data_IF_947545668654
#
_entry.id   IF_947545668654
#
_cell.length_a   1.000
_cell.length_b   1.000
_cell.length_c   1.000
_cell.angle_alpha   90.00
_cell.angle_beta   90.00
_cell.angle_gamma   90.00
#
_symmetry.space_group_name_H-M   'P 1'
#
loop_
_entity.id
_entity.type
_entity.pdbx_description
1 polymer ?
#
# COMPACT_ATOMS: atom_id res chain seq x y z
N UNK A 1 -12.71 -11.34 3.38
CA UNK A 1 -12.13 -11.02 1.83
C UNK A 1 -10.51 -11.01 1.85
N UNK A 2 -9.80 -11.94 0.85
CA UNK A 2 -8.51 -12.11 0.86
C UNK A 2 -8.08 -10.23 0.34
N UNK A 3 -6.60 -9.93 0.58
CA UNK A 3 -5.88 -8.76 -0.35
C UNK A 3 -5.88 -8.78 -1.84
N UNK A 4 -5.78 -9.96 -2.59
CA UNK A 4 -5.86 -10.02 -3.77
C UNK A 4 -7.30 -9.85 -4.43
N UNK A 5 -8.39 -10.38 -3.74
CA UNK A 5 -10.05 -10.16 -4.62
C UNK A 5 -10.05 -8.53 -3.72
N UNK A 6 -9.61 -7.85 -2.99
CA UNK A 6 -10.03 -7.07 -3.01
C UNK A 6 -9.21 -5.66 -3.63
N UNK A 7 -8.05 -6.33 -3.98
CA UNK A 7 -7.34 -5.98 -5.19
C UNK A 7 -7.86 -5.31 -6.45
N UNK A 8 -8.24 -7.39 -6.66
CA UNK A 8 -8.84 -7.68 -8.40
C UNK A 8 -10.33 -6.49 -7.99
N UNK A 9 -11.25 -6.60 -7.06
CA UNK A 9 -12.37 -5.66 -7.13
C UNK A 9 -12.39 -4.01 -7.35
N UNK A 10 -11.10 -3.55 -6.57
CA UNK A 10 -11.04 -2.23 -6.73
C UNK A 10 -10.00 -2.44 -8.58
N UNK A 11 -9.58 -3.03 -8.74
CA UNK A 11 -9.05 -2.98 -10.51
C UNK A 11 -9.82 -3.12 -11.62
N UNK A 12 -10.62 -3.87 -11.14
CA UNK A 12 -12.54 -3.88 -12.34
C UNK A 12 -12.84 -3.04 -12.20
N UNK A 13 -13.06 -1.77 -11.57
CA UNK A 13 -13.70 -0.42 -11.89
C UNK A 13 -11.95 0.43 -12.05
N UNK A 14 -11.27 -0.08 -12.04
CA UNK A 14 -10.38 0.92 -12.68
C UNK A 14 -10.28 1.13 -14.04
N UNK A 15 -10.31 2.28 -15.23
CA UNK A 15 -10.31 2.39 -16.61
C UNK A 15 -9.19 1.86 -17.13
N UNK A 16 -8.63 1.71 -18.24
CA UNK A 16 -7.38 1.92 -18.90
C UNK A 16 -6.48 2.92 -18.73
N UNK A 17 -7.43 4.35 -18.98
CA UNK A 17 -7.16 5.77 -19.03
C UNK A 17 -6.26 5.93 -17.58
N UNK A 18 -7.69 5.41 -16.28
CA UNK A 18 -7.47 5.87 -15.20
C UNK A 18 -6.05 5.17 -14.97
N UNK A 19 -5.50 4.10 -14.83
CA UNK A 19 -4.56 3.51 -14.91
C UNK A 19 -3.20 4.17 -15.51
N UNK A 20 -3.48 4.36 -16.67
CA UNK A 20 -1.95 5.17 -17.29
C UNK A 20 -1.58 6.44 -16.53
N UNK A 21 -3.01 7.27 -16.62
CA UNK A 21 -2.62 8.43 -15.34
C UNK A 21 -1.96 8.53 -14.02
N UNK A 22 -2.12 7.50 -13.63
CA UNK A 22 -1.72 7.14 -12.59
C UNK A 22 -0.45 6.64 -11.75
N UNK A 23 0.43 6.62 -13.55
CA UNK A 23 1.07 5.92 -13.51
C UNK A 23 2.33 7.05 -13.56
N UNK A 24 1.57 8.08 -14.28
CA UNK A 24 2.57 9.51 -14.60
C UNK A 24 3.27 10.15 -13.39
N UNK A 25 4.42 10.70 -13.76
CA UNK A 25 4.89 11.35 -12.76
C UNK A 25 4.88 12.56 -13.02
N UNK A 26 4.04 13.27 -11.93
CA UNK A 26 4.21 15.14 -12.11
C UNK A 26 5.62 15.75 -11.73
N UNK A 27 6.14 16.95 -12.39
CA UNK A 27 7.15 17.75 -11.97
C UNK A 27 7.14 18.79 -13.17
N UNK A 28 7.45 19.93 -12.98
CA UNK A 28 8.15 20.99 -13.23
C UNK A 28 9.08 20.87 -14.30
N UNK A 29 8.94 20.68 -15.35
CA UNK A 29 9.66 20.99 -16.83
C UNK A 29 10.37 21.72 -17.08
N UNK A 30 10.82 23.08 -15.93
CA UNK A 30 11.75 24.44 -16.01
C UNK A 30 12.42 23.46 -14.88
N UNK A 31 12.64 22.83 -14.05
CA UNK A 31 13.67 22.61 -13.48
C UNK A 31 14.51 21.66 -13.49
N UNK A 32 14.71 21.10 -15.37
CA UNK A 32 15.49 20.11 -15.91
C UNK A 32 15.93 20.61 -17.17
N UNK A 33 17.06 19.94 -17.13
CA UNK A 33 17.06 19.88 -19.19
C UNK A 33 17.31 18.88 -19.34
N UNK A 34 16.68 18.91 -20.52
CA UNK A 34 15.97 17.63 -21.50
C UNK A 34 16.90 17.77 -22.55
N UNK A 35 17.91 16.02 -22.57
CA UNK A 35 18.30 15.80 -23.40
C UNK A 35 17.47 14.88 -24.00
N UNK A 36 17.69 14.83 -25.63
CA UNK A 36 17.09 14.22 -26.70
C UNK A 36 17.97 13.23 -27.34
N UNK A 37 17.92 11.84 -26.63
CA UNK A 37 19.08 10.86 -28.04
C UNK A 37 18.04 10.64 -28.99
N UNK A 38 18.70 10.98 -30.40
CA UNK A 38 17.64 10.57 -31.39
C UNK A 38 18.54 9.72 -32.10
N UNK A 39 17.89 8.39 -32.77
CA UNK A 39 18.82 6.89 -33.47
C UNK A 39 18.09 7.42 -35.03
N UNK A 40 19.09 6.91 -35.80
CA UNK A 40 19.07 7.13 -37.43
C UNK A 40 19.33 5.78 -37.36
N UNK A 41 18.42 4.80 -37.91
CA UNK A 41 19.04 3.44 -38.78
C UNK A 41 18.87 3.38 -40.07
N UNK A 42 20.47 2.95 -40.85
CA UNK A 42 21.17 2.87 -41.89
C UNK A 42 21.40 1.07 -41.71
N UNK A 43 20.82 0.59 -43.10
CA UNK A 43 21.17 -0.66 -43.20
C UNK A 43 21.05 -1.15 -41.90
N UNK A 44 20.40 -1.39 -41.11
CA UNK A 44 19.96 -2.08 -40.10
C UNK A 44 20.81 -2.02 -38.63
N UNK A 45 21.55 -0.95 -38.74
CA UNK A 45 22.43 -0.32 -37.94
C UNK A 45 22.05 1.10 -36.68
N UNK A 46 21.90 0.97 -35.89
CA UNK A 46 21.53 2.56 -35.26
C UNK A 46 22.79 3.18 -35.12
N UNK A 47 22.40 4.39 -35.36
CA UNK A 47 23.78 5.54 -34.82
C UNK A 47 22.73 6.52 -34.14
N UNK A 48 23.73 7.70 -33.29
CA UNK A 48 22.94 7.67 -32.28
C UNK A 48 23.69 9.28 -31.39
N UNK A 49 22.47 9.97 -31.97
CA UNK A 49 23.12 11.69 -31.42
C UNK A 49 22.54 12.58 -30.59
N UNK A 50 23.25 12.55 -29.61
CA UNK A 50 22.63 13.29 -27.93
C UNK A 50 22.62 14.96 -28.61
N UNK A 51 21.05 15.56 -28.42
CA UNK A 51 21.19 17.16 -28.56
C UNK A 51 20.67 17.62 -27.49
N UNK A 52 20.59 18.66 -26.62
CA UNK A 52 19.75 19.71 -25.49
C UNK A 52 18.33 20.08 -26.66
N UNK A 53 16.89 19.81 -26.15
CA UNK A 53 15.72 20.09 -26.50
C UNK A 53 15.32 20.96 -25.87
N UNK A 54 13.82 21.83 -26.24
CA UNK A 54 12.91 21.41 -25.23
C UNK A 54 12.04 20.48 -25.17
N UNK A 55 11.43 20.51 -24.02
CA UNK A 55 10.64 19.00 -23.99
C UNK A 55 8.90 19.24 -24.45
N UNK A 56 8.52 18.54 -25.06
CA UNK A 56 7.18 18.31 -25.89
C UNK A 56 6.14 16.74 -24.85
N UNK A 57 5.27 18.10 -24.20
CA UNK A 57 4.56 16.97 -22.97
C UNK A 57 3.36 16.53 -23.71
N UNK A 58 3.21 16.83 -25.19
CA UNK A 58 1.86 16.03 -25.73
C UNK A 58 3.01 14.98 -26.64
N UNK A 59 4.14 14.96 -26.97
CA UNK A 59 4.39 14.03 -27.78
C UNK A 59 5.40 12.88 -26.31
N UNK A 60 5.73 13.41 -25.00
CA UNK A 60 6.43 12.63 -24.31
C UNK A 60 5.42 11.80 -23.24
N UNK A 61 5.61 10.88 -22.74
CA UNK A 61 5.09 10.18 -21.30
C UNK A 61 6.05 10.00 -20.22
N UNK A 62 6.24 10.47 -19.39
CA UNK A 62 7.00 10.17 -18.20
C UNK A 62 6.41 9.45 -16.66
N UNK A 63 6.50 8.28 -16.79
CA UNK A 63 6.09 7.48 -16.16
C UNK A 63 7.24 6.89 -14.91
N UNK A 64 6.45 6.50 -13.61
CA UNK A 64 6.53 5.57 -12.11
C UNK A 64 7.61 4.45 -13.12
N UNK A 65 8.32 3.38 -12.49
CA UNK A 65 8.44 2.19 -12.53
C UNK A 65 7.45 1.39 -12.58
N UNK A 66 7.57 0.54 -14.17
CA UNK A 66 5.85 -0.77 -14.15
C UNK A 66 6.43 -2.05 -13.62
N UNK A 67 8.02 -1.74 -13.42
CA UNK A 67 8.56 -3.05 -13.37
C UNK A 67 9.83 -3.02 -13.26
N UNK A 68 10.46 -4.37 -12.84
CA UNK A 68 12.40 -4.17 -12.41
C UNK A 68 12.67 -4.08 -11.10
N UNK A 69 14.04 -4.53 -10.83
CA UNK A 69 14.40 -4.83 -9.87
C UNK A 69 16.20 -4.30 -9.78
N UNK A 70 16.92 -3.92 -9.19
CA UNK A 70 18.29 -3.73 -8.83
C UNK A 70 19.06 -2.70 -10.08
N UNK A 71 19.56 -3.19 -10.69
CA UNK A 71 19.82 -2.35 -11.61
C UNK A 71 19.33 -2.14 -13.11
N UNK A 72 18.25 -2.87 -12.50
CA UNK A 72 17.27 -2.68 -14.40
C UNK A 72 15.63 -2.36 -14.16
N UNK A 73 15.34 -1.08 -13.69
CA UNK A 73 13.90 -0.73 -13.65
C UNK A 73 13.17 -0.87 -14.86
N UNK A 74 12.37 -0.86 -15.45
CA UNK A 74 11.94 -0.05 -16.82
C UNK A 74 10.33 0.47 -16.65
N UNK A 75 9.80 1.19 -17.58
CA UNK A 75 8.81 1.98 -17.41
C UNK A 75 8.20 1.68 -18.68
N UNK A 76 7.44 2.71 -18.97
CA UNK A 76 6.41 2.42 -19.98
C UNK A 76 6.74 2.83 -21.41
N UNK A 77 7.47 3.68 -21.17
CA UNK A 77 7.94 4.48 -22.30
C UNK A 77 9.59 5.30 -21.93
N UNK A 78 10.72 5.11 -23.15
CA UNK A 78 12.09 5.10 -22.66
C UNK A 78 12.34 6.77 -22.55
N UNK A 79 11.88 7.32 -21.36
CA UNK A 79 11.73 8.86 -21.01
C UNK A 79 12.12 8.78 -19.11
N UNK A 80 13.15 9.38 -19.15
CA UNK A 80 13.85 9.29 -17.73
C UNK A 80 13.61 10.88 -17.42
N UNK A 81 13.01 10.98 -15.93
CA UNK A 81 13.78 11.99 -14.95
C UNK A 81 14.54 11.55 -13.99
N UNK A 82 15.64 11.83 -14.02
CA UNK A 82 16.94 12.29 -13.40
C UNK A 82 16.84 13.48 -12.40
N UNK A 83 16.76 12.98 -10.76
CA UNK A 83 17.44 14.16 -10.03
C UNK A 83 18.52 14.43 -9.31
N UNK A 84 19.22 15.36 -9.58
CA UNK A 84 20.74 15.13 -8.87
C UNK A 84 21.80 14.17 -8.97
N UNK A 85 21.32 13.75 -10.40
CA UNK A 85 22.15 12.91 -11.55
C UNK A 85 23.41 12.99 -11.95
N UNK A 86 24.54 12.27 -11.69
CA UNK A 86 26.39 12.44 -11.99
C UNK A 86 26.81 11.86 -12.49
N UNK A 87 25.40 10.16 -12.86
CA UNK A 87 26.64 9.47 -13.82
C UNK A 87 25.01 8.91 -15.36
N UNK A 88 25.47 9.95 -15.84
CA UNK A 88 24.12 9.50 -17.05
C UNK A 88 24.57 8.99 -18.39
N UNK A 89 25.92 8.08 -17.96
CA UNK A 89 26.61 7.27 -19.12
C UNK A 89 26.15 5.88 -17.86
N UNK A 90 26.09 5.74 -17.25
CA UNK A 90 25.64 4.49 -16.34
C UNK A 90 23.74 4.29 -16.56
N UNK A 91 23.00 5.54 -16.24
CA UNK A 91 21.33 5.90 -16.34
C UNK A 91 21.21 5.65 -18.55
N UNK A 92 21.87 6.12 -19.01
CA UNK A 92 21.92 5.91 -20.28
C UNK A 92 21.96 4.02 -20.59
N UNK A 93 23.20 3.59 -20.42
CA UNK A 93 22.90 2.04 -20.12
C UNK A 93 21.51 0.96 -20.10
N UNK A 94 21.78 1.93 -18.69
CA UNK A 94 20.35 1.11 -17.71
C UNK A 94 19.25 1.09 -18.47
N UNK A 95 18.96 2.38 -19.39
CA UNK A 95 17.71 2.63 -20.78
C UNK A 95 17.12 1.15 -21.02
N UNK A 96 18.24 0.39 -21.71
CA UNK A 96 17.99 -0.71 -22.32
C UNK A 96 16.89 -2.14 -21.59
N UNK A 97 17.04 -1.71 -20.35
CA UNK A 97 15.55 -2.60 -19.68
C UNK A 97 14.27 -2.35 -19.95
N UNK A 98 14.22 -0.63 -20.52
CA UNK A 98 12.87 -0.05 -20.71
C UNK A 98 12.34 -0.85 -22.46
N UNK A 99 13.74 -0.46 -23.12
CA UNK A 99 13.23 -0.74 -24.46
C UNK A 99 13.08 -2.53 -24.35
N UNK A 100 13.59 -3.16 -23.98
CA UNK A 100 13.44 -4.62 -23.92
C UNK A 100 12.11 -5.25 -23.18
N UNK A 101 11.98 -4.51 -22.04
CA UNK A 101 10.56 -5.21 -21.33
C UNK A 101 9.38 -4.39 -21.28
N UNK A 102 9.46 -3.14 -21.91
CA UNK A 102 8.22 -2.32 -22.44
C UNK A 102 8.17 -2.38 -23.56
N UNK A 103 8.82 -1.82 -24.88
CA UNK A 103 9.08 -1.21 -25.85
C UNK A 103 8.82 -1.81 -27.04
N UNK A 104 9.40 -3.36 -26.30
CA UNK A 104 9.48 -4.68 -27.44
C UNK A 104 8.58 -5.17 -27.05
N UNK A 105 7.74 -5.34 -25.61
CA UNK A 105 6.98 -6.35 -25.54
C UNK A 105 5.38 -6.12 -25.83
N UNK A 106 5.00 -4.30 -25.90
CA UNK A 106 4.04 -3.66 -25.75
C UNK A 106 3.84 -2.94 -26.89
N UNK A 107 5.08 -2.85 -28.03
CA UNK A 107 4.90 -1.96 -29.29
C UNK A 107 4.37 -3.47 -30.20
N UNK A 108 3.93 -2.71 -31.15
CA UNK A 108 3.83 -3.07 -32.36
C UNK A 108 4.56 -4.19 -33.53
N UNK A 109 4.37 -5.14 -33.76
CA UNK A 109 5.13 -5.80 -34.37
C UNK A 109 6.39 -5.30 -35.83
N UNK A 110 4.93 -4.21 -36.17
CA UNK A 110 5.97 -3.72 -37.24
C UNK A 110 7.32 -2.65 -37.25
N UNK A 111 6.96 -2.12 -35.60
CA UNK A 111 8.28 -1.21 -35.01
C UNK A 111 9.30 -2.07 -34.63
N UNK A 112 9.08 -3.57 -34.48
CA UNK A 112 9.90 -4.24 -33.41
C UNK A 112 11.54 -4.09 -34.43
N UNK A 113 11.46 -4.03 -35.71
CA UNK A 113 12.53 -4.59 -36.80
C UNK A 113 13.20 -2.72 -36.89
N UNK A 114 12.67 -1.49 -36.33
CA UNK A 114 12.94 -0.40 -36.18
C UNK A 114 13.92 -0.05 -35.03
N UNK A 115 13.52 -0.85 -34.13
CA UNK A 115 14.45 -0.87 -31.96
C UNK A 115 14.72 -1.62 -31.96
N UNK A 116 14.67 -3.18 -32.60
CA UNK A 116 15.92 -3.88 -32.08
C UNK A 116 17.62 -4.02 -32.85
N UNK A 117 18.01 -2.55 -33.96
CA UNK A 117 19.20 -2.53 -33.61
C UNK A 117 19.29 -1.06 -32.30
N UNK A 118 18.11 -0.16 -31.94
CA UNK A 118 18.84 0.82 -31.12
C UNK A 118 18.64 -0.06 -29.47
N UNK A 119 18.40 -1.04 -29.38
CA UNK A 119 18.48 -1.72 -27.98
C UNK A 119 20.11 -2.42 -28.18
N UNK A 120 20.46 -2.56 -29.24
CA UNK A 120 21.93 -3.69 -29.32
C UNK A 120 22.57 -2.55 -29.06
N UNK A 121 22.57 -1.56 -29.91
CA UNK A 121 23.32 0.11 -29.68
C UNK A 121 23.43 0.13 -28.27
N UNK A 122 22.38 0.28 -27.60
CA UNK A 122 22.41 0.73 -25.73
C UNK A 122 23.29 -0.49 -25.05
N UNK A 123 22.77 -1.77 -25.54
CA UNK A 123 23.28 -2.61 -24.97
C UNK A 123 24.57 -2.69 -24.90
N UNK A 124 25.81 -2.61 -26.33
CA UNK A 124 27.06 -2.60 -26.48
C UNK A 124 27.62 -0.92 -26.06
N UNK A 125 26.76 -0.28 -25.73
CA UNK A 125 27.59 1.10 -25.59
C UNK A 125 28.58 1.39 -24.56
N UNK A 126 29.74 0.76 -25.13
CA UNK A 126 31.13 0.67 -24.05
C UNK A 126 32.10 1.81 -24.32
N UNK A 127 31.74 2.97 -24.99
CA UNK A 127 32.32 3.89 -25.44
C UNK A 127 31.91 5.22 -25.79
N UNK A 128 31.60 6.24 -24.90
CA UNK A 128 31.05 7.33 -24.47
C UNK A 128 31.01 8.37 -26.09
N UNK A 129 30.36 7.70 -27.20
CA UNK A 129 30.02 8.55 -28.73
C UNK A 129 29.28 9.49 -28.05
N UNK A 130 28.39 9.95 -27.23
CA UNK A 130 27.59 10.96 -27.31
C UNK A 130 27.92 11.54 -25.53
N UNK A 131 29.43 11.58 -25.18
CA UNK A 131 29.97 12.66 -24.52
C UNK A 131 29.11 12.73 -22.41
N UNK A 132 28.26 11.57 -22.48
CA UNK A 132 27.53 11.66 -21.13
C UNK A 132 28.01 11.51 -20.17
N UNK A 133 29.54 11.23 -19.90
CA UNK A 133 30.13 11.57 -19.06
C UNK A 133 30.95 12.63 -18.57
N UNK A 134 30.51 13.60 -19.90
CA UNK A 134 30.76 15.72 -19.75
C UNK A 134 30.27 15.56 -18.92
N UNK A 135 28.82 15.39 -18.38
CA UNK A 135 28.00 16.16 -17.75
C UNK A 135 28.20 16.08 -16.42
N UNK A 136 27.51 17.21 -16.11
CA UNK A 136 27.99 17.41 -14.57
C UNK A 136 26.61 17.08 -13.58
N UNK A 137 26.92 16.71 -11.96
CA UNK A 137 25.24 16.24 -11.37
C UNK A 137 24.51 17.12 -11.32
N UNK A 138 23.43 17.14 -11.87
CA UNK A 138 22.15 18.09 -12.26
C UNK A 138 21.22 17.12 -12.17
N UNK A 139 19.79 17.79 -12.79
CA UNK A 139 18.56 17.36 -13.08
C UNK A 139 18.34 17.49 -14.65
N UNK A 140 18.27 16.16 -14.84
CA UNK A 140 17.99 15.81 -16.72
C UNK A 140 16.71 15.01 -16.80
N UNK A 141 16.27 15.52 -18.09
CA UNK A 141 15.29 14.35 -18.55
C UNK A 141 16.16 14.12 -19.83
N UNK A 142 16.30 12.65 -20.09
CA UNK A 142 16.59 11.40 -20.67
C UNK A 142 15.24 11.47 -21.57
N UNK A 143 15.08 11.82 -22.97
CA UNK A 143 14.08 11.28 -23.97
C UNK A 143 14.85 10.80 -25.18
N UNK A 144 14.43 9.74 -25.84
CA UNK A 144 14.41 9.06 -27.01
C UNK A 144 13.59 8.93 -28.03
N UNK A 145 14.02 8.63 -29.34
CA UNK A 145 13.59 9.12 -30.52
C UNK A 145 14.30 8.55 -32.06
N UNK A 146 13.58 8.15 -32.85
CA UNK A 146 14.18 7.41 -33.70
C UNK A 146 13.74 8.08 -34.98
N UNK A 147 14.72 8.27 -35.92
CA UNK A 147 14.17 9.32 -37.42
C UNK A 147 13.65 10.71 -36.72
N UNK A 148 13.62 11.20 -35.38
CA UNK A 148 13.33 12.43 -35.07
C UNK A 148 11.84 12.04 -34.47
N UNK A 149 11.46 11.38 -34.52
CA UNK A 149 10.45 11.03 -33.68
C UNK A 149 10.47 10.47 -32.02
N UNK A 150 9.62 10.97 -31.41
CA UNK A 150 9.89 10.07 -30.06
C UNK A 150 9.44 8.21 -30.09
N UNK A 151 9.69 8.07 -29.28
CA UNK A 151 8.92 6.11 -29.30
C UNK A 151 7.69 6.79 -28.82
N UNK A 152 7.06 7.59 -28.33
CA UNK A 152 5.53 7.69 -27.90
C UNK A 152 5.06 7.95 -29.51
N UNK A 153 5.42 8.61 -30.09
CA UNK A 153 4.89 9.56 -31.68
C UNK A 153 4.97 7.74 -32.52
N UNK A 154 5.57 6.90 -32.47
CA UNK A 154 6.23 5.72 -33.25
C UNK A 154 5.10 4.46 -33.07
N UNK A 155 5.15 4.29 -31.30
CA UNK A 155 4.49 3.70 -30.52
C UNK A 155 3.37 4.06 -29.71
N UNK A 156 2.34 4.60 -29.79
CA UNK A 156 1.35 5.21 -29.18
C UNK A 156 0.30 3.82 -28.52
N UNK A 157 0.50 3.19 -29.06
CA UNK A 157 -0.19 1.20 -28.67
C UNK A 157 0.38 1.04 -27.58
N UNK A 158 1.86 1.45 -27.52
CA UNK A 158 2.07 0.74 -25.91
C UNK A 158 1.61 0.86 -24.69
N UNK A 159 0.87 1.84 -24.59
CA UNK A 159 0.33 2.87 -23.30
C UNK A 159 -1.08 1.54 -23.02
N UNK A 160 -1.86 1.29 -24.20
CA UNK A 160 -3.25 0.75 -24.15
C UNK A 160 -2.71 -0.65 -24.53
N UNK A 161 -1.35 -1.21 -24.79
CA UNK A 161 -1.08 -2.58 -24.71
C UNK A 161 -0.75 -2.76 -23.44
N UNK A 162 -0.39 -2.08 -22.93
CA UNK A 162 0.46 -2.50 -21.33
C UNK A 162 -0.74 -2.39 -20.12
N UNK A 163 -2.25 -1.34 -20.37
CA UNK A 163 -3.03 -1.56 -19.91
C UNK A 163 -3.68 -2.63 -19.72
N UNK A 164 -4.23 -3.20 -21.07
CA UNK A 164 -4.66 -4.43 -21.14
C UNK A 164 -4.01 -5.69 -20.90
N UNK A 165 -2.65 -5.47 -20.37
CA UNK A 165 -1.66 -6.85 -20.23
C UNK A 165 -0.76 -6.88 -19.63
N UNK A 166 -1.34 -5.91 -18.06
CA UNK A 166 -0.16 -5.46 -17.26
C UNK A 166 0.50 -5.91 -16.30
N UNK A 167 0.27 -7.61 -16.52
CA UNK A 167 0.61 -8.77 -15.34
C UNK A 167 1.69 -9.56 -16.51
N UNK A 168 2.66 -10.08 -15.72
CA UNK A 168 3.81 -11.06 -16.96
C UNK A 168 3.61 -12.25 -16.12
N UNK A 169 4.00 -13.18 -16.96
CA UNK A 169 4.16 -14.80 -16.45
C UNK A 169 5.57 -14.76 -15.96
N UNK A 170 5.30 -15.58 -14.69
CA UNK A 170 6.72 -15.81 -13.68
C UNK A 170 7.91 -16.01 -14.71
N UNK A 171 9.20 -15.25 -14.54
CA UNK A 171 10.27 -15.80 -15.30
C UNK A 171 10.78 -17.05 -15.29
N UNK A 172 10.14 -18.14 -14.09
CA UNK A 172 10.65 -19.45 -13.83
C UNK A 172 9.65 -20.72 -14.81
N UNK A 173 8.39 -20.12 -15.41
CA UNK A 173 7.50 -21.00 -15.21
C UNK A 173 6.97 -20.54 -16.99
N UNK A 174 5.95 -21.81 -17.31
CA UNK A 174 5.15 -22.03 -18.37
C UNK A 174 3.51 -21.43 -17.76
N UNK A 175 2.48 -21.28 -18.61
CA UNK A 175 1.16 -21.15 -18.19
C UNK A 175 1.10 -22.54 -17.95
N UNK A 176 -0.20 -22.80 -17.38
CA UNK A 176 -0.92 -24.10 -16.70
C UNK A 176 -2.19 -23.82 -16.73
N UNK A 177 -2.74 -24.63 -17.28
CA UNK A 177 -4.85 -24.86 -16.97
C UNK A 177 -4.74 -25.37 -15.14
N UNK A 178 -4.91 -24.11 -14.56
CA UNK A 178 -5.62 -24.22 -12.96
C UNK A 178 -7.08 -23.63 -12.90
N UNK A 179 -7.46 -23.89 -12.13
CA UNK A 179 -8.38 -22.61 -11.33
C UNK A 179 -8.19 -21.16 -11.27
N UNK A 180 -8.54 -20.55 -11.59
CA UNK A 180 -8.27 -19.03 -11.17
C UNK A 180 -8.23 -18.66 -10.09
N UNK A 181 -7.38 -18.12 -8.78
CA UNK A 181 -8.01 -18.53 -7.39
C UNK A 181 -9.38 -17.23 -7.53
N UNK A 182 -9.36 -16.14 -8.62
CA UNK A 182 -10.04 -15.26 -8.07
C UNK A 182 -11.11 -15.01 -8.57
N UNK A 183 -11.08 -15.47 -10.09
CA UNK A 183 -12.38 -15.87 -10.49
C UNK A 183 -13.49 -17.45 -10.42
N UNK A 184 -12.53 -18.36 -10.09
CA UNK A 184 -12.63 -19.45 -10.03
C UNK A 184 -13.18 -20.47 -10.97
N UNK A 185 -12.93 -19.71 -12.68
CA UNK A 185 -13.14 -20.49 -13.57
C UNK A 185 -11.59 -21.23 -13.82
N UNK A 186 -11.47 -22.55 -14.87
CA UNK A 186 -10.43 -22.66 -15.35
C UNK A 186 -9.66 -21.88 -16.62
N UNK A 187 -8.60 -22.13 -16.40
CA UNK A 187 -7.91 -20.96 -16.73
C UNK A 187 -6.55 -21.29 -17.32
N UNK A 188 -5.99 -20.44 -18.29
CA UNK A 188 -4.43 -20.18 -17.94
C UNK A 188 -3.91 -19.26 -17.29
N UNK A 189 -3.16 -20.28 -15.79
CA UNK A 189 -2.73 -19.41 -14.73
C UNK A 189 -1.41 -19.62 -15.20
N UNK A 190 -0.55 -18.64 -13.92
CA UNK A 190 0.70 -18.20 -14.09
C UNK A 190 1.37 -17.16 -13.81
N UNK A 191 0.18 -15.96 -13.94
CA UNK A 191 0.74 -14.32 -14.37
C UNK A 191 0.55 -14.13 -13.04
N UNK A 192 1.89 -13.31 -13.03
CA UNK A 192 2.08 -12.01 -11.44
C UNK A 192 1.71 -10.68 -11.83
N UNK A 193 1.01 -10.68 -10.74
CA UNK A 193 0.59 -8.83 -10.79
C UNK A 193 1.70 -7.71 -10.61
N UNK A 194 2.91 -8.53 -10.56
CA UNK A 194 4.26 -7.53 -9.78
C UNK A 194 3.97 -6.70 -8.87
N UNK A 195 3.21 -7.22 -7.84
CA UNK A 195 3.20 -6.33 -6.52
C UNK A 195 4.05 -6.72 -5.56
N UNK A 196 5.24 -5.79 -5.18
CA UNK A 196 6.12 -6.58 -3.90
C UNK A 196 5.63 -7.44 -3.01
N UNK A 197 4.96 -7.74 -2.58
CA UNK A 197 4.06 -9.01 -1.56
C UNK A 197 3.62 -10.24 -2.16
N UNK A 198 2.86 -10.01 -3.25
CA UNK A 198 2.79 -10.98 -4.46
C UNK A 198 3.96 -11.85 -5.26
N UNK A 199 5.25 -10.58 -5.33
CA UNK A 199 6.59 -10.98 -5.86
C UNK A 199 7.35 -11.38 -4.48
N UNK A 200 7.15 -12.33 -4.14
CA UNK A 200 8.22 -13.22 -2.96
C UNK A 200 9.57 -13.11 -3.73
N UNK A 201 9.70 -12.28 -4.33
CA UNK A 201 11.33 -12.64 -5.09
C UNK A 201 12.43 -12.13 -3.86
N UNK A 202 12.33 -11.22 -3.00
CA UNK A 202 12.75 -10.67 -1.41
C UNK A 202 12.60 -12.60 0.06
N UNK A 203 11.99 -13.36 -0.84
CA UNK A 203 11.75 -14.73 0.44
C UNK A 203 12.44 -15.81 -0.21
N UNK A 204 13.14 -17.05 0.53
CA UNK A 204 13.73 -18.32 0.08
C UNK A 204 12.66 -18.43 -1.04
N UNK A 205 14.21 -19.36 -2.17
CA UNK A 205 13.56 -19.89 -3.77
C UNK A 205 12.39 -21.14 -3.09
N UNK A 206 12.20 -21.47 -1.77
CA UNK A 206 11.19 -22.60 -1.30
C UNK A 206 9.77 -21.94 -1.34
N UNK A 207 9.69 -20.39 -1.35
CA UNK A 207 8.07 -19.91 -1.39
C UNK A 207 7.48 -19.84 -2.96
N UNK A 208 8.50 -19.58 -4.14
CA UNK A 208 8.03 -19.39 -4.61
C UNK A 208 6.49 -20.49 -5.58
N UNK A 209 7.10 -21.95 -5.13
CA UNK A 209 6.24 -23.03 -5.91
C UNK A 209 5.06 -22.22 -5.04
N UNK A 210 4.53 -21.79 -3.73
CA UNK A 210 3.76 -21.91 -3.07
C UNK A 210 2.94 -20.70 -3.39
N UNK A 211 3.14 -19.87 -3.76
CA UNK A 211 1.93 -18.51 -4.29
C UNK A 211 1.38 -19.39 -5.72
N UNK A 212 2.35 -20.42 -6.19
CA UNK A 212 1.77 -20.33 -7.59
C UNK A 212 0.82 -21.72 -7.31
N UNK A 213 0.78 -22.29 -6.65
CA UNK A 213 -0.17 -23.89 -6.13
C UNK A 213 -1.32 -22.92 -4.94
N UNK A 214 -0.88 -22.26 -4.04
CA UNK A 214 -2.43 -21.56 -3.43
C UNK A 214 -2.95 -20.48 -3.83
N UNK A 215 -2.50 -19.46 -5.42
CA UNK A 215 -2.80 -18.60 -5.54
C UNK A 215 -2.76 -18.67 -6.97
N UNK A 216 -2.81 -19.37 -8.26
CA UNK A 216 -3.30 -19.81 -9.07
C UNK A 216 -3.90 -18.50 -9.50
N UNK A 217 -3.17 -17.68 -10.77
CA UNK A 217 -3.80 -16.45 -10.97
C UNK A 217 -3.96 -16.42 -13.17
N UNK A 218 -4.83 -15.81 -13.03
CA UNK A 218 -5.16 -15.50 -14.63
C UNK A 218 -4.72 -14.44 -15.65
N UNK A 219 -3.89 -14.17 -16.59
CA UNK A 219 -3.60 -12.64 -16.73
C UNK A 219 -4.54 -11.87 -16.66
N UNK A 220 -6.12 -12.31 -16.75
CA UNK A 220 -7.12 -11.19 -16.38
C UNK A 220 -7.00 -10.40 -15.11
N UNK A 221 -7.17 -11.95 -14.29
CA UNK A 221 -7.10 -11.06 -12.67
C UNK A 221 -6.20 -10.62 -12.26
N UNK A 222 -4.36 -11.25 -12.64
CA UNK A 222 -3.63 -11.02 -12.60
C UNK A 222 -3.29 -9.19 -12.79
N UNK A 223 -3.41 -8.62 -13.74
CA UNK A 223 -4.42 -7.40 -14.81
C UNK A 223 -4.64 -6.56 -13.38
N UNK A 224 -5.50 -6.68 -13.33
CA UNK A 224 -6.66 -6.80 -12.28
C UNK A 224 -6.05 -6.22 -10.97
N UNK A 225 -5.95 -6.91 -10.24
CA UNK A 225 -4.58 -6.48 -9.15
C UNK A 225 -3.50 -5.66 -9.14
N UNK A 226 -2.82 -5.52 -10.32
CA UNK A 226 -1.92 -4.83 -10.71
C UNK A 226 -2.66 -3.48 -10.67
N UNK A 227 -3.93 -2.84 -11.54
CA UNK A 227 -4.60 -2.15 -11.59
C UNK A 227 -5.03 -1.33 -10.13
N UNK A 228 -5.42 -2.22 -9.80
CA UNK A 228 -6.49 -2.01 -7.68
C UNK A 228 -4.81 -1.82 -7.41
N UNK A 229 -4.15 -2.08 -6.88
CA UNK A 229 -2.95 -2.04 -6.13
C UNK A 229 -2.72 -0.39 -6.50
N UNK A 230 -1.83 -0.20 -8.05
CA UNK A 230 -1.63 1.19 -8.34
C UNK A 230 -2.92 2.00 -8.08
N UNK A 231 -3.87 2.22 -8.29
CA UNK A 231 -5.14 2.85 -7.61
C UNK A 231 -4.85 3.04 -6.34
N UNK A 232 -4.71 1.98 -5.52
CA UNK A 232 -4.79 1.61 -3.95
C UNK A 232 -3.85 3.05 -3.45
N UNK A 233 -2.20 2.77 -3.90
CA UNK A 233 -1.47 3.47 -3.74
C UNK A 233 -1.15 5.02 -3.83
N UNK A 234 -2.59 5.32 -4.83
CA UNK A 234 -2.23 6.58 -5.36
C UNK A 234 -3.31 7.61 -4.62
N UNK A 235 -4.29 6.27 -4.36
CA UNK A 235 -5.48 7.33 -3.74
C UNK A 235 -5.86 6.90 -2.85
N UNK A 236 -6.08 6.03 -2.33
CA UNK A 236 -6.32 5.37 -0.90
C UNK A 236 -5.16 5.17 0.68
N UNK A 237 -3.90 5.80 -0.29
CA UNK A 237 -3.05 6.12 0.96
C UNK A 237 -3.23 7.21 2.00
N UNK A 238 -2.97 6.98 3.13
CA UNK A 238 -3.31 7.58 3.97
C UNK A 238 -2.52 8.00 5.31
N UNK A 239 -2.15 9.12 5.88
CA UNK A 239 -1.61 9.66 6.42
C UNK A 239 -1.86 9.57 8.08
N UNK A 240 -1.43 9.54 9.56
CA UNK A 240 -1.58 9.88 10.68
C UNK A 240 -0.70 9.80 11.67
N UNK A 241 -0.20 11.03 12.37
CA UNK A 241 0.89 10.93 13.36
C UNK A 241 2.04 9.64 12.83
N UNK A 242 2.56 10.51 11.71
CA UNK A 242 4.21 9.87 10.99
C UNK A 242 3.39 8.35 11.02
N UNK A 243 2.60 7.73 10.76
CA UNK A 243 2.41 6.46 9.98
C UNK A 243 1.48 6.42 8.72
N UNK A 244 2.32 5.78 8.15
CA UNK A 244 1.25 5.76 6.80
C UNK A 244 0.19 4.34 6.61
N UNK A 245 -0.27 4.42 6.04
CA UNK A 245 -1.76 3.37 6.18
C UNK A 245 -2.32 3.41 4.82
N UNK A 246 -3.04 2.35 4.63
CA UNK A 246 -4.16 2.55 3.39
C UNK A 246 -5.69 1.78 3.56
N UNK A 247 -6.23 2.32 3.63
CA UNK A 247 -7.82 1.82 3.89
C UNK A 247 -8.63 1.46 2.35
N UNK A 248 -8.85 0.40 2.66
CA UNK A 248 -9.02 -0.69 1.23
C UNK A 248 -10.93 -0.79 2.28
N UNK A 249 -11.62 -0.39 1.00
CA UNK A 249 -13.27 -0.86 2.13
C UNK A 249 -13.78 -2.26 1.35
N UNK A 250 -14.35 -3.00 2.32
CA UNK A 250 -14.71 -4.27 2.16
C UNK A 250 -16.52 -4.38 2.08
N UNK A 251 -16.72 -4.83 1.38
CA UNK A 251 -18.22 -5.10 1.42
C UNK A 251 -18.88 -6.60 1.82
N UNK A 252 -19.97 -6.73 2.66
CA UNK A 252 -20.68 -8.40 3.08
C UNK A 252 -21.21 -8.56 1.53
N UNK A 253 -21.77 -8.10 0.87
CA UNK A 253 -22.17 -8.38 -0.42
C UNK A 253 -21.65 -7.07 -1.84
N UNK A 254 -20.82 -7.71 -2.54
CA UNK A 254 -20.07 -6.80 -3.50
C UNK A 254 -21.09 -6.20 -4.61
N UNK A 255 -21.38 -4.88 -4.29
CA UNK A 255 -22.28 -4.05 -4.84
C UNK A 255 -21.37 -2.81 -5.94
N UNK A 256 -20.64 -2.92 -6.88
CA UNK A 256 -20.23 -2.13 -7.79
C UNK A 256 -20.61 -0.82 -7.68
N UNK A 257 -21.63 -0.68 -7.83
CA UNK A 257 -22.27 1.22 -7.81
C UNK A 257 -22.18 1.74 -6.02
N UNK A 258 -22.20 1.02 -5.20
CA UNK A 258 -21.77 1.09 -3.83
C UNK A 258 -20.28 1.53 -3.12
N UNK A 259 -19.63 0.51 -3.90
CA UNK A 259 -17.96 0.39 -3.90
C UNK A 259 -17.37 1.24 -4.61
N UNK A 260 -17.30 1.94 -6.16
CA UNK A 260 -17.48 2.83 -6.58
C UNK A 260 -17.78 4.12 -5.85
N UNK A 261 -18.75 4.03 -5.38
CA UNK A 261 -19.24 5.57 -4.40
C UNK A 261 -18.27 5.72 -3.39
N UNK A 262 -17.83 4.61 -2.53
CA UNK A 262 -16.94 4.74 -1.83
C UNK A 262 -16.00 4.93 -1.67
N UNK A 263 -14.80 4.21 -2.70
CA UNK A 263 -13.61 4.52 -3.31
C UNK A 263 -13.49 6.13 -4.05
N UNK A 264 -14.57 6.68 -4.58
CA UNK A 264 -14.55 7.86 -5.18
C UNK A 264 -14.45 9.04 -4.00
N UNK A 265 -15.48 8.66 -2.76
CA UNK A 265 -15.14 9.09 -1.39
C UNK A 265 -13.78 9.25 -0.79
N UNK A 266 -13.12 8.48 -1.03
CA UNK A 266 -11.92 8.11 -0.32
C UNK A 266 -10.85 9.12 -1.39
N UNK A 267 -11.05 8.84 -2.36
CA UNK A 267 -10.27 9.60 -3.76
C UNK A 267 -10.28 10.86 -3.47
N UNK A 268 -11.48 11.54 -3.11
CA UNK A 268 -11.73 13.34 -2.95
C UNK A 268 -10.68 13.63 -1.63
N UNK A 269 -11.03 12.67 -0.18
CA UNK A 269 -10.64 12.96 0.71
C UNK A 269 -8.85 12.85 0.42
N UNK A 270 -8.30 11.92 -0.29
CA UNK A 270 -6.74 12.54 -0.27
C UNK A 270 -6.15 13.24 -1.73
N UNK A 271 -7.23 13.79 -2.59
CA UNK A 271 -7.27 14.77 -3.09
C UNK A 271 -7.71 16.31 -3.11
N UNK A 272 -8.27 16.34 -1.13
CA UNK A 272 -8.67 17.77 -1.25
C UNK A 272 -7.89 18.88 -1.07
N UNK A 273 -6.65 18.46 -0.22
CA UNK A 273 -5.76 19.22 0.60
C UNK A 273 -4.31 18.89 0.74
N UNK A 274 -3.09 19.74 0.83
CA UNK A 274 -2.11 18.98 0.75
C UNK A 274 -1.71 19.04 2.40
N UNK A 275 -2.61 19.54 3.50
CA UNK A 275 -2.56 19.56 4.88
C UNK A 275 -3.00 18.25 5.27
N UNK A 276 -2.18 17.26 6.21
CA UNK A 276 -2.42 16.28 7.05
C UNK A 276 -3.51 16.28 7.94
N UNK A 277 -3.55 17.54 8.35
CA UNK A 277 -4.65 17.45 9.46
C UNK A 277 -6.43 17.57 8.76
N UNK A 278 -6.49 18.91 7.95
CA UNK A 278 -7.92 18.44 7.31
C UNK A 278 -7.94 16.99 6.38
N UNK A 279 -6.94 16.26 6.01
CA UNK A 279 -7.04 15.31 5.74
C UNK A 279 -7.53 14.15 6.63
N UNK A 280 -6.77 14.47 7.83
CA UNK A 280 -7.60 13.40 9.02
C UNK A 280 -9.03 13.64 9.35
N UNK A 281 -9.63 14.82 9.56
CA UNK A 281 -10.66 15.38 9.59
C UNK A 281 -11.50 15.41 8.74
N UNK A 282 -11.41 15.42 7.43
CA UNK A 282 -12.48 14.74 6.10
C UNK A 282 -12.57 13.05 6.11
N UNK A 283 -11.32 12.83 6.68
CA UNK A 283 -11.51 11.43 6.41
C UNK A 283 -12.22 10.32 7.49
N UNK A 284 -12.02 11.41 8.86
CA UNK A 284 -12.77 10.48 10.36
C UNK A 284 -14.37 11.23 9.90
N UNK A 285 -14.70 12.23 9.17
CA UNK A 285 -16.08 12.33 8.80
C UNK A 285 -16.99 11.93 7.83
N UNK A 286 -15.96 11.21 6.80
CA UNK A 286 -16.74 10.06 5.75
C UNK A 286 -16.69 8.79 6.38
N UNK A 287 -16.05 8.20 7.36
CA UNK A 287 -15.71 7.30 8.16
C UNK A 287 -17.26 7.40 8.45
N UNK A 288 -17.47 8.37 9.45
CA UNK A 288 -18.70 8.50 10.56
C UNK A 288 -19.54 8.23 9.60
N UNK A 289 -19.99 8.53 8.08
CA UNK A 289 -20.90 8.70 7.55
C UNK A 289 -21.36 7.38 7.27
N UNK A 290 -19.84 6.76 6.95
CA UNK A 290 -20.52 5.67 6.33
C UNK A 290 -20.80 4.02 6.88
N UNK A 291 -20.38 4.28 8.36
CA UNK A 291 -20.68 3.84 9.55
C UNK A 291 -22.28 4.09 9.81
N UNK A 292 -22.39 5.36 10.30
CA UNK A 292 -24.29 5.87 9.87
C UNK A 292 -24.83 5.46 8.91
N UNK A 293 -24.33 4.65 7.62
CA UNK A 293 -25.37 3.89 7.02
C UNK A 293 -26.10 5.68 6.12
N UNK A 294 -25.43 7.17 6.46
CA UNK A 294 -25.95 7.88 5.73
C UNK A 294 -25.22 8.25 4.11
N UNK A 295 -26.29 8.71 3.42
CA UNK A 295 -25.98 9.28 2.03
C UNK A 295 -26.17 7.92 0.95
N UNK A 296 -26.96 7.02 0.90
CA UNK A 296 -27.17 6.12 0.19
C UNK A 296 -26.47 4.60 0.41
N UNK A 297 -25.16 4.91 1.20
CA UNK A 297 -24.17 3.70 1.39
C UNK A 297 -24.37 2.55 1.92
N UNK A 298 -24.05 1.55 1.41
CA UNK A 298 -24.80 0.34 2.10
C UNK A 298 -24.02 0.09 3.27
N UNK A 299 -25.28 0.07 4.28
CA UNK A 299 -25.17 -0.42 5.52
C UNK A 299 -24.32 -2.22 5.35
N UNK A 300 -22.83 -2.21 6.07
CA UNK A 300 -22.27 -3.08 5.40
C UNK A 300 -21.14 -3.10 4.76
N UNK A 301 -20.53 -1.72 4.86
CA UNK A 301 -19.25 -1.77 4.35
C UNK A 301 -18.39 -1.38 5.70
N UNK A 302 -17.37 -2.19 5.61
CA UNK A 302 -16.25 -2.00 6.39
C UNK A 302 -14.96 -1.40 5.62
N UNK A 303 -14.50 -1.30 6.67
CA UNK A 303 -12.59 -0.33 6.05
C UNK A 303 -11.70 -1.57 7.05
N UNK A 304 -10.53 -1.89 5.91
CA UNK A 304 -9.42 -2.55 6.09
C UNK A 304 -8.87 -1.48 6.07
N UNK A 305 -8.09 -1.49 7.50
CA UNK A 305 -6.75 -0.59 7.16
C UNK A 305 -5.42 -1.05 7.51
N UNK A 306 -4.47 -1.20 6.46
CA UNK A 306 -2.86 -1.80 6.28
C UNK A 306 -2.15 -0.81 6.55
N UNK A 307 -1.08 -1.16 7.44
CA UNK A 307 -0.21 -0.33 7.83
C UNK A 307 0.94 -0.57 6.87
N UNK A 308 1.91 0.53 6.50
CA UNK A 308 2.54 0.49 5.54
C UNK A 308 3.28 1.85 5.12
N UNK A 309 4.83 0.57 4.63
CA UNK A 309 6.11 1.66 4.05
C UNK A 309 6.14 1.71 2.75
N UNK A 310 5.29 2.74 1.81
CA UNK A 310 5.53 2.99 0.32
C UNK A 310 7.13 3.25 -0.27
N UNK A 311 7.68 2.92 -1.05
CA UNK A 311 8.40 3.60 -1.84
C UNK A 311 7.77 3.76 -3.43
N UNK A 312 7.58 5.09 -3.46
CA UNK A 312 6.95 5.73 -5.01
C UNK A 312 7.94 5.49 -5.89
N UNK A 313 8.90 5.47 -5.96
CA UNK A 313 9.78 5.20 -6.71
C UNK A 313 9.69 4.10 -7.85
N UNK A 314 10.06 2.69 -6.93
CA UNK A 314 9.97 1.56 -7.79
C UNK A 314 8.51 0.65 -7.06
N UNK A 315 7.57 1.33 -6.41
CA UNK A 315 6.29 0.66 -6.40
C UNK A 315 6.31 -0.60 -5.14
N UNK A 316 7.72 -0.24 -4.38
CA UNK A 316 7.86 -1.76 -2.82
C UNK A 316 6.34 -1.15 -2.06
N UNK A 317 6.32 -1.97 -1.40
CA UNK A 317 5.44 -1.99 -0.46
C UNK A 317 5.77 -2.75 0.83
N UNK A 318 5.92 -2.14 2.05
CA UNK A 318 6.02 -3.01 3.21
C UNK A 318 4.84 -2.86 4.11
N UNK A 319 4.48 -3.83 4.15
CA UNK A 319 2.92 -4.22 5.16
C UNK A 319 3.42 -4.37 6.13
N UNK A 320 3.14 -4.04 7.40
CA UNK A 320 3.42 -4.39 8.85
C UNK A 320 2.41 -4.98 9.51
N UNK A 321 1.18 -4.94 9.06
CA UNK A 321 0.32 -5.45 8.98
C UNK A 321 -1.23 -4.95 8.90
N UNK A 322 -2.29 -5.25 9.16
CA UNK A 322 -3.13 -4.69 9.10
C UNK A 322 -4.22 -4.26 10.52
N UNK A 323 -5.05 -3.75 10.40
CA UNK A 323 -5.24 -3.35 11.40
C UNK A 323 -6.12 -4.98 12.66
N UNK A 324 -6.93 -5.77 11.39
CA UNK A 324 -7.46 -6.89 11.84
C UNK A 324 -6.10 -8.06 11.79
N UNK A 325 -4.55 -7.93 11.42
CA UNK A 325 -3.91 -8.83 12.11
C UNK A 325 -3.26 -8.02 13.41
N UNK A 326 -3.63 -6.94 13.77
CA UNK A 326 -2.90 -5.97 15.18
C UNK A 326 -3.79 -6.00 16.05
N UNK A 327 -5.06 -7.19 16.25
CA UNK A 327 -5.52 -8.10 17.23
C UNK A 327 -4.22 -9.12 17.72
N UNK A 328 -3.80 -8.02 19.00
CA UNK A 328 -2.92 -8.92 20.00
C UNK A 328 -3.19 -10.79 19.51
N UNK A 329 -4.08 -10.98 19.97
CA UNK A 329 -4.08 -13.11 19.49
C UNK A 329 -3.39 -13.43 18.51
N UNK A 330 -2.67 -12.75 17.07
CA UNK A 330 -2.30 -13.34 16.54
C UNK A 330 -0.13 -12.45 15.76
N UNK A 331 -0.28 -11.86 17.27
CA UNK A 331 1.23 -11.30 17.10
C UNK A 331 1.98 -12.54 17.76
N UNK A 332 2.55 -13.43 17.38
CA UNK A 332 3.30 -14.84 18.23
C UNK A 332 3.74 -15.07 19.01
N UNK A 333 4.12 -13.91 19.95
CA UNK A 333 5.10 -13.84 20.86
C UNK A 333 4.06 -12.87 21.94
N UNK A 334 3.41 -12.00 21.53
CA UNK A 334 2.44 -11.29 22.81
C UNK A 334 1.11 -12.35 22.75
N UNK A 335 0.35 -12.52 21.31
CA UNK A 335 -0.41 -13.60 21.53
C UNK A 335 -0.04 -15.13 22.47
N UNK A 336 1.09 -15.51 22.43
CA UNK A 336 1.47 -16.45 23.05
C UNK A 336 1.36 -15.72 24.77
N UNK A 337 1.76 -14.84 24.85
CA UNK A 337 1.81 -14.13 26.87
C UNK A 337 0.44 -14.17 26.77
N UNK A 338 -0.22 -13.57 26.04
CA UNK A 338 -1.82 -13.50 26.13
C UNK A 338 -2.30 -14.91 26.55
N UNK A 339 -2.23 -15.69 25.56
CA UNK A 339 -2.51 -17.13 25.99
C UNK A 339 -2.28 -17.61 27.19
N UNK A 340 -1.08 -17.63 28.02
CA UNK A 340 -0.09 -18.13 28.75
C UNK A 340 -0.84 -17.59 30.06
N UNK A 341 -1.15 -15.82 29.94
CA UNK A 341 -1.70 -15.20 31.07
C UNK A 341 -3.02 -14.86 31.31
N UNK A 342 -3.75 -15.50 30.60
CA UNK A 342 -5.15 -15.85 30.08
C UNK A 342 -5.74 -14.23 30.39
N UNK A 343 -5.17 -13.27 28.74
CA UNK A 343 -5.33 -12.13 28.45
C UNK A 343 -6.37 -11.85 26.98
N UNK A 344 -7.04 -11.18 27.43
CA UNK A 344 -7.80 -10.54 25.97
C UNK A 344 -8.14 -9.71 25.71
N UNK A 345 -7.57 -8.99 24.52
CA UNK A 345 -7.20 -7.64 23.65
C UNK A 345 -8.55 -7.03 23.49
N UNK A 346 -10.01 -7.00 23.41
CA UNK A 346 -11.00 -6.86 22.43
C UNK A 346 -12.40 -7.44 23.21
N UNK A 347 -13.12 -7.27 24.00
CA UNK A 347 -14.37 -8.03 24.23
C UNK A 347 -15.62 -7.09 24.64
N UNK A 348 -16.86 -7.41 23.56
CA UNK A 348 -17.72 -6.60 23.86
C UNK A 348 -18.46 -7.50 25.62
N UNK A 349 -18.64 -6.75 26.24
CA UNK A 349 -19.17 -7.20 27.56
C UNK A 349 -19.89 -8.15 27.61
N UNK A 350 -20.97 -8.34 26.80
CA UNK A 350 -21.86 -9.82 27.03
C UNK A 350 -21.19 -10.69 26.59
N UNK A 351 -19.46 -11.27 26.14
CA UNK A 351 -19.29 -12.37 26.27
C UNK A 351 -18.49 -13.04 27.49
N UNK A 352 -17.88 -11.99 28.15
CA UNK A 352 -16.60 -12.01 28.89
C UNK A 352 -16.39 -13.46 28.91
N UNK A 353 -15.15 -13.72 29.29
CA UNK A 353 -14.78 -15.33 29.29
C UNK A 353 -14.17 -15.48 31.05
N UNK A 354 -14.83 -16.29 31.69
CA UNK A 354 -14.80 -16.29 32.92
C UNK A 354 -13.20 -16.81 33.01
N UNK A 355 -12.65 -15.79 34.13
CA UNK A 355 -11.21 -16.08 34.05
C UNK A 355 -9.96 -15.38 33.09
N UNK A 356 -10.61 -14.40 32.20
CA UNK A 356 -9.76 -13.56 31.71
C UNK A 356 -9.56 -12.34 31.98
N UNK A 357 -8.27 -11.92 32.13
CA UNK A 357 -7.79 -10.63 32.33
C UNK A 357 -8.81 -9.54 30.85
N UNK A 358 -9.49 -8.84 30.72
CA UNK A 358 -10.03 -7.77 29.86
C UNK A 358 -9.40 -6.88 29.74
N UNK A 359 -8.22 -6.51 28.52
CA UNK A 359 -7.77 -5.31 28.64
C UNK A 359 -8.81 -3.62 28.00
N UNK A 360 -9.69 -4.44 27.11
CA UNK A 360 -10.58 -3.57 27.27
C UNK A 360 -11.11 -2.53 28.77
N UNK A 361 -11.48 -3.50 29.65
CA UNK A 361 -11.81 -2.73 30.91
C UNK A 361 -10.97 -1.16 31.32
N UNK A 362 -9.93 -1.10 30.96
CA UNK A 362 -9.01 -0.06 30.84
C UNK A 362 -8.30 0.66 29.70
N UNK A 363 -8.71 -0.05 28.69
CA UNK A 363 -8.57 0.78 27.31
C UNK A 363 -9.28 0.50 26.45
N UNK A 364 -10.81 0.68 26.59
CA UNK A 364 -11.86 0.55 25.45
C UNK A 364 -12.54 1.70 25.91
N UNK A 365 -12.21 2.23 26.82
CA UNK A 365 -13.02 3.76 27.34
C UNK A 365 -13.96 4.27 26.34
N UNK A 366 -13.65 4.75 25.24
CA UNK A 366 -14.68 5.60 24.49
C UNK A 366 -15.18 4.47 23.68
N UNK A 367 -14.76 3.08 23.44
CA UNK A 367 -15.97 1.95 22.67
C UNK A 367 -17.03 1.88 23.85
N UNK A 368 -16.77 1.42 24.64
CA UNK A 368 -17.99 1.44 25.66
C UNK A 368 -18.59 2.42 26.22
N UNK A 369 -18.26 3.43 26.11
CA UNK A 369 -19.09 4.63 26.46
C UNK A 369 -20.04 4.81 24.92
N UNK A 370 -19.57 4.89 24.03
CA UNK A 370 -20.60 4.80 22.95
C UNK A 370 -21.72 3.22 23.08
N UNK A 371 -21.31 2.61 23.69
CA UNK A 371 -22.04 1.17 23.69
C UNK A 371 -23.22 1.52 24.92
N UNK A 372 -22.96 2.22 25.87
CA UNK A 372 -23.99 2.19 26.71
C UNK A 372 -24.93 3.37 26.59
N UNK A 373 -24.03 4.44 25.95
CA UNK A 373 -25.03 6.21 26.01
C UNK A 373 -25.31 5.99 24.74
N UNK A 374 -25.00 5.05 23.96
CA UNK A 374 -26.12 5.37 22.15
C UNK A 374 -25.49 6.20 21.72
N UNK A 375 -24.33 6.66 21.72
CA UNK A 375 -23.56 8.13 21.60
C UNK A 375 -22.80 7.22 19.68
N UNK A 376 -22.82 7.93 18.90
CA UNK A 376 -21.83 8.12 17.60
C UNK A 376 -20.41 8.56 18.24
N UNK A 377 -19.31 8.21 18.67
CA UNK A 377 -17.95 8.38 18.83
C UNK A 377 -17.05 7.62 17.99
N UNK A 378 -17.14 7.01 16.69
CA UNK A 378 -16.49 5.89 16.00
C UNK A 378 -15.09 6.24 15.73
N UNK A 379 -14.76 7.05 15.58
CA UNK A 379 -13.19 7.67 15.36
C UNK A 379 -12.08 7.71 16.53
N UNK A 380 -12.72 8.28 17.46
CA UNK A 380 -12.51 7.91 19.14
C UNK A 380 -12.12 6.75 19.22
N UNK A 381 -12.85 5.55 18.67
CA UNK A 381 -12.64 4.20 18.73
C UNK A 381 -11.71 4.10 18.48
N UNK A 382 -11.41 4.10 16.77
CA UNK A 382 -10.46 3.77 16.23
C UNK A 382 -9.20 4.61 16.48
N UNK A 383 -9.01 5.42 17.04
CA UNK A 383 -7.97 6.24 17.40
C UNK A 383 -7.45 5.30 18.80
N UNK A 384 -7.91 5.03 19.56
CA UNK A 384 -7.90 3.92 20.98
C UNK A 384 -7.40 2.61 20.18
N UNK A 385 -8.03 2.29 19.44
CA UNK A 385 -7.83 0.84 19.05
C UNK A 385 -6.28 1.18 18.29
N UNK A 386 -6.03 2.24 17.37
CA UNK A 386 -4.78 2.03 16.92
C UNK A 386 -3.48 2.60 17.86
N UNK A 387 -3.80 3.32 18.97
CA UNK A 387 -3.00 3.33 20.27
C UNK A 387 -2.99 2.18 21.28
N UNK A 388 -4.03 1.22 21.18
CA UNK A 388 -3.37 -0.26 21.79
C UNK A 388 -2.62 -0.98 20.66
N UNK A 389 -3.03 -0.68 19.80
CA UNK A 389 -1.78 -1.51 18.63
C UNK A 389 -0.40 -0.87 18.85
N UNK A 390 -0.55 -0.08 18.68
CA UNK A 390 0.91 0.75 18.90
C UNK A 390 1.83 0.44 20.15
N UNK A 391 1.31 0.27 21.24
CA UNK A 391 1.55 -0.50 22.78
C UNK A 391 1.87 -1.91 22.51
N UNK A 392 0.95 -2.36 21.99
CA UNK A 392 1.24 -4.27 21.87
C UNK A 392 2.63 -4.15 20.50
N UNK A 393 3.07 -3.64 19.67
CA UNK A 393 3.67 -3.27 18.45
C UNK A 393 5.21 -3.15 19.33
N UNK A 394 5.07 -2.25 20.32
CA UNK A 394 6.15 -0.98 21.21
C UNK A 394 6.75 -0.19 20.38
N UNK A 395 6.17 0.44 19.57
CA UNK A 395 5.83 1.46 19.01
C UNK A 395 5.26 2.89 19.94
N UNK A 396 4.52 2.56 20.44
CA UNK A 396 4.48 2.73 21.93
C UNK A 396 4.82 2.67 23.22
N UNK A 397 4.99 3.23 24.52
CA UNK A 397 5.09 2.89 25.87
C UNK A 397 3.59 3.93 26.70
N UNK A 398 3.06 3.23 27.73
CA UNK A 398 2.86 3.66 28.62
C UNK A 398 2.96 4.35 29.24
N UNK A 399 3.14 5.67 29.93
CA UNK A 399 3.72 6.20 31.34
C UNK A 399 3.68 5.25 32.98
N UNK A 400 4.56 4.54 33.47
CA UNK A 400 3.84 3.80 34.71
C UNK A 400 2.82 4.85 35.43
N UNK A 401 2.89 5.63 35.40
CA UNK A 401 1.78 7.04 36.11
C UNK A 401 0.76 7.15 35.48
N UNK A 402 0.62 6.89 34.13
CA UNK A 402 -0.46 7.11 33.56
C UNK A 402 -1.43 5.45 33.57
N UNK A 403 -1.00 4.76 33.33
CA UNK A 403 -1.55 3.67 33.81
C UNK A 403 -2.23 3.18 35.06
N UNK A 404 -1.47 3.92 36.28
CA UNK A 404 -1.88 4.27 37.74
C UNK A 404 -3.51 5.18 37.63
N UNK A 405 -3.41 5.85 36.92
CA UNK A 405 -4.11 7.20 37.30
C UNK A 405 -5.35 6.36 36.44
N UNK A 406 -5.77 5.82 35.45
CA UNK A 406 -6.26 5.27 34.73
C UNK A 406 -7.05 3.91 35.69
N UNK A 407 -6.28 3.18 36.64
CA UNK A 407 -7.01 2.18 37.69
C UNK A 407 -7.55 2.59 38.39
N UNK A 408 -6.92 4.16 38.88
CA UNK A 408 -7.84 5.04 39.99
C UNK A 408 -9.24 5.52 39.54
N UNK A 409 -9.02 5.87 38.04
CA UNK A 409 -10.09 6.26 37.44
C UNK A 409 -11.37 5.40 37.11
N UNK A 410 -11.10 3.78 37.18
CA UNK A 410 -11.45 2.86 37.08
C UNK A 410 -11.85 2.24 38.44
N UNK A 411 -11.91 2.42 39.45
CA UNK A 411 -12.23 2.19 40.85
C UNK A 411 -13.42 2.90 41.25
N UNK A 412 -12.85 4.71 40.18
CA UNK A 412 -13.74 5.64 41.23
C UNK A 412 -14.93 5.79 40.47
N UNK A 413 -14.96 5.39 39.22
CA UNK A 413 -15.77 5.66 38.30
C UNK A 413 -16.22 4.57 37.35
N UNK A 414 -17.95 4.32 36.91
CA UNK A 414 -17.81 3.55 36.14
C UNK A 414 -17.80 4.18 34.36
N UNK A 415 -18.54 2.75 33.71
CA UNK A 415 -18.62 3.73 31.88
C UNK A 415 -19.15 4.98 31.88
N UNK A 416 -20.17 4.91 32.73
CA UNK A 416 -20.87 6.45 32.74
C UNK A 416 -20.58 7.76 32.97
N UNK A 417 -19.46 7.37 33.82
CA UNK A 417 -18.11 8.58 34.71
C UNK A 417 -19.51 8.68 35.58
N UNK A 418 -20.24 7.62 36.26
CA UNK A 418 -21.21 7.71 37.79
C UNK A 418 -20.16 7.26 38.79
N UNK A 419 -20.08 7.91 39.72
CA UNK A 419 -19.50 7.39 41.00
C UNK A 419 -19.72 6.23 41.37
N UNK A 420 -18.59 4.86 41.21
CA UNK A 420 -18.81 3.23 42.25
C UNK A 420 -18.71 3.41 43.53
N UNK A 421 -17.98 4.40 43.94
CA UNK A 421 -17.87 4.46 45.64
C UNK A 421 -18.71 4.74 46.07
N UNK A 422 -19.78 3.85 46.32
CA UNK A 422 -20.69 4.59 47.62
C UNK A 422 -20.32 3.72 48.99
N UNK A 423 -20.95 3.68 50.03
CA UNK A 423 -20.75 3.41 51.12
C UNK A 423 -20.70 1.55 51.51
N UNK A 424 -21.39 1.24 50.24
CA UNK A 424 -21.36 -0.46 49.69
C UNK A 424 -20.36 -0.58 49.17
N UNK A 425 -20.14 0.26 47.95
CA UNK A 425 -18.64 0.18 47.93
C UNK A 425 -17.09 0.08 48.08
N UNK A 426 -17.38 1.47 48.95
CA UNK A 426 -16.10 1.00 50.09
C UNK A 426 -16.24 0.05 50.71
N UNK A 427 -17.05 -0.89 51.27
CA UNK A 427 -16.79 -2.10 52.52
C UNK A 427 -16.37 -3.20 51.35
N UNK A 428 -17.35 -3.38 50.48
CA UNK A 428 -16.85 -4.58 49.40
C UNK A 428 -15.12 -4.12 49.17
N UNK A 429 -14.59 -3.11 48.71
CA UNK A 429 -13.19 -2.52 48.73
C UNK A 429 -12.30 -3.20 49.71
N UNK A 430 -12.98 -2.77 50.72
CA UNK A 430 -11.95 -2.84 52.29
C UNK A 430 -12.29 -4.61 52.51
N UNK A 431 -13.24 -5.59 52.07
CA UNK A 431 -13.29 -6.40 52.58
C UNK A 431 -12.50 -7.63 51.33
N UNK A 432 -12.40 -7.21 50.40
CA UNK A 432 -12.05 -7.66 48.67
C UNK A 432 -10.82 -7.08 47.95
N UNK A 433 -10.63 -6.15 49.27
CA UNK A 433 -8.80 -5.87 48.08
C UNK A 433 -8.63 -5.94 46.94
N UNK A 434 -8.10 -7.35 47.17
CA UNK A 434 -7.10 -8.25 46.60
C UNK A 434 -7.92 -8.34 45.56
N UNK A 435 -9.19 -8.40 45.03
CA UNK A 435 -9.61 -9.35 43.91
C UNK A 435 -9.84 -7.58 43.50
N UNK A 436 -10.06 -6.78 43.70
CA UNK A 436 -9.78 -5.05 42.86
C UNK A 436 -8.37 -5.07 42.30
N UNK A 437 -7.71 -5.42 43.00
CA UNK A 437 -5.80 -5.24 42.60
C UNK A 437 -5.63 -6.34 41.58
N UNK A 438 -5.72 -7.42 41.65
CA UNK A 438 -5.69 -8.51 40.78
C UNK A 438 -5.65 -8.39 39.40
N UNK A 439 -6.66 -7.69 38.90
CA UNK A 439 -6.84 -7.41 37.83
C UNK A 439 -5.83 -6.20 36.46
N UNK A 440 -5.42 -5.32 38.33
CA UNK A 440 -4.60 -4.50 37.68
C UNK A 440 -2.93 -4.70 37.71
N UNK A 441 -3.10 -5.95 38.60
CA UNK A 441 -1.76 -6.32 38.82
C UNK A 441 -1.17 -7.34 37.55
N UNK A 442 -2.35 -7.94 37.09
CA UNK A 442 -2.25 -8.93 36.00
C UNK A 442 -2.01 -8.16 34.78
N UNK A 443 -2.87 -6.82 34.66
CA UNK A 443 -2.28 -5.63 33.57
C UNK A 443 -0.66 -5.30 33.45
N UNK A 444 -0.56 -5.16 34.93
CA UNK A 444 1.06 -4.40 34.91
C UNK A 444 2.04 -5.43 34.78
N UNK A 445 1.75 -6.87 35.27
CA UNK A 445 2.59 -8.19 34.63
C UNK A 445 2.50 -8.12 32.77
N UNK A 446 1.44 -8.38 32.32
CA UNK A 446 1.24 -8.27 31.08
C UNK A 446 2.08 -7.55 30.35
N UNK A 447 1.81 -6.23 30.37
CA UNK A 447 2.13 -4.96 29.72
C UNK A 447 3.72 -4.83 29.52
N UNK A 448 4.13 -4.91 31.47
CA UNK A 448 5.20 -5.42 31.53
C UNK A 448 6.17 -6.66 30.66
N UNK A 449 5.31 -7.64 30.61
CA UNK A 449 6.10 -8.76 29.63
C UNK A 449 6.05 -8.38 28.31
N UNK A 450 5.59 -7.72 27.93
CA UNK A 450 5.98 -7.48 26.22
C UNK A 450 6.31 -5.91 26.12
N UNK A 451 7.17 -5.39 27.18
CA UNK A 451 8.06 -4.38 27.19
C UNK A 451 6.92 -2.61 27.05
N UNK A 452 5.66 -2.98 26.89
CA UNK A 452 4.91 -1.50 26.80
C UNK A 452 4.70 -0.45 28.20
N UNK A 453 5.41 -0.88 28.96
CA UNK A 453 5.37 0.07 30.55
C UNK A 453 7.06 1.09 30.26
N UNK A 454 6.98 2.31 29.99
CA UNK A 454 7.99 2.95 30.30
C UNK A 454 7.91 2.93 31.79
N UNK A 455 8.93 2.63 32.47
CA UNK A 455 9.68 3.02 34.28
C UNK A 455 10.24 3.94 33.93
N UNK A 456 9.90 5.02 34.78
CA UNK A 456 10.55 6.23 34.68
C UNK A 456 11.94 6.17 36.04
#
# INVERSE_FOLDING_TARGET
MSLAKKLYDIGSLVTDDEFIELLKVDFNPADYATLFIDFTIKDGKAEAKLQKSSLDNTKTLFTKAIGGRGLGYYYLYPNFKYDSESDLYKKFKNSFHTFEKSVLVFGGERNHDLIKPVVEYIKNYNQDELGLKSFDKGNYLLVFGVNGKTIRELMPEISSNFASNAAFLHSDLEEKEAIDYISGKKELCGYNPDVKFFTYDNYHKGFKPQILDKLPLSKQSATCIKKGWIYTINNLRFYHKGLEYIIIPSLLKFDEVAYKKILNGLKRIQQSTKNLEEKSIKEDSFIRRLEAQSEGLVGNAYLDIYFTELNLTNLSVRIFGSMEDLLPSKIREVGSKMMKQKVCDYYLAERKKEGYLCLGDYFSKIELFTSFTKSSLPNKVLQEKIYLAKLFLGYEKIEHKELLDKFEHYREYDFENKKKLTDEGVKNWIEYSDSFVENEDRTLEFLGSINAIKRS
#
